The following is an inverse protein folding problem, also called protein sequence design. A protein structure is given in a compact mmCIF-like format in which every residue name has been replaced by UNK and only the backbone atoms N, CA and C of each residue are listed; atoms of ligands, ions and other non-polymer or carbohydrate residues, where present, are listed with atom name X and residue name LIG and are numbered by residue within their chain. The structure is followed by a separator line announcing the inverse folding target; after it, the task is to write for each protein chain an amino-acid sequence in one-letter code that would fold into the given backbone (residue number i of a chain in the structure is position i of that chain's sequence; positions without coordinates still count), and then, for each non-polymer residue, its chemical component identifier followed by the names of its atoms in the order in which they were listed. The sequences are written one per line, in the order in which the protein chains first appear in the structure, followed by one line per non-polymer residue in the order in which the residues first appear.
data_IF_280075902644
#
_entry.id   IF_280075902644
#
_cell.length_a   1.000
_cell.length_b   1.000
_cell.length_c   1.000
_cell.angle_alpha   90.00
_cell.angle_beta   90.00
_cell.angle_gamma   90.00
#
_symmetry.space_group_name_H-M   'P 1'
#
loop_
_entity.id
_entity.type
_entity.pdbx_description
1 polymer ?
#
# COMPACT_ATOMS: atom_id res chain seq x y z
N UNK A 1 -68.89 -27.03 -4.88
CA UNK A 1 -68.39 -25.74 -5.61
C UNK A 1 -67.22 -26.42 -6.09
N UNK A 2 -67.28 -26.40 -7.14
CA UNK A 2 -65.69 -27.22 -8.20
C UNK A 2 -64.87 -26.04 -8.92
N UNK A 3 -63.99 -26.13 -9.37
CA UNK A 3 -62.51 -25.72 -9.88
C UNK A 3 -63.41 -25.29 -11.29
N UNK A 4 -62.88 -24.38 -12.12
CA UNK A 4 -62.59 -24.00 -13.32
C UNK A 4 -62.14 -22.84 -13.89
N UNK A 5 -60.96 -21.98 -14.11
CA UNK A 5 -60.44 -22.38 -14.89
C UNK A 5 -59.16 -21.23 -15.33
N UNK A 6 -57.95 -21.02 -15.59
CA UNK A 6 -57.10 -19.92 -16.49
C UNK A 6 -57.19 -19.60 -17.20
N UNK A 7 -56.42 -18.18 -17.11
CA UNK A 7 -55.04 -17.85 -18.29
C UNK A 7 -55.15 -16.51 -18.00
N UNK A 8 -53.48 -16.73 -18.05
CA UNK A 8 -52.41 -16.19 -18.91
C UNK A 8 -52.08 -14.72 -18.83
N UNK A 9 -51.21 -13.89 -18.84
CA UNK A 9 -50.18 -13.99 -19.47
C UNK A 9 -49.39 -12.30 -19.09
N UNK A 10 -47.93 -12.13 -18.33
CA UNK A 10 -46.94 -11.54 -18.86
C UNK A 10 -45.93 -11.15 -18.09
N UNK A 11 -44.33 -11.91 -18.45
CA UNK A 11 -43.37 -12.02 -17.86
C UNK A 11 -42.79 -10.30 -18.37
N UNK A 12 -41.81 -10.25 -16.93
CA UNK A 12 -41.05 -9.31 -17.26
C UNK A 12 -40.47 -9.36 -15.93
N UNK A 13 -38.22 -9.33 -15.48
CA UNK A 13 -37.82 -9.91 -16.47
C UNK A 13 -36.78 -10.13 -15.54
N UNK A 14 -36.14 -11.24 -15.69
CA UNK A 14 -34.92 -11.42 -14.65
C UNK A 14 -33.85 -10.34 -15.26
N UNK A 15 -33.12 -9.69 -14.30
CA UNK A 15 -31.72 -8.47 -14.26
C UNK A 15 -30.93 -10.09 -14.24
N UNK A 16 -30.45 -10.46 -15.73
CA UNK A 16 -29.09 -11.07 -15.72
C UNK A 16 -28.50 -11.04 -14.37
N UNK A 17 -27.43 -12.20 -14.22
CA UNK A 17 -26.48 -12.30 -13.22
C UNK A 17 -25.08 -11.76 -13.57
N UNK A 18 -25.10 -11.03 -15.06
CA UNK A 18 -24.13 -10.10 -15.60
C UNK A 18 -24.23 -8.94 -14.68
N UNK A 19 -25.05 -8.45 -14.09
CA UNK A 19 -25.40 -6.68 -13.47
C UNK A 19 -24.42 -6.39 -12.28
N UNK A 20 -24.28 -8.17 -11.24
CA UNK A 20 -23.42 -8.13 -10.26
C UNK A 20 -21.95 -8.01 -10.68
N UNK A 21 -21.44 -8.06 -11.71
CA UNK A 21 -20.08 -7.96 -12.39
C UNK A 21 -19.26 -6.90 -12.30
N UNK A 22 -19.85 -5.32 -11.61
CA UNK A 22 -19.43 -4.13 -11.38
C UNK A 22 -18.51 -3.79 -10.33
N UNK A 23 -17.19 -3.90 -10.51
CA UNK A 23 -15.94 -3.27 -9.70
C UNK A 23 -15.41 -4.46 -8.52
N UNK A 24 -14.81 -5.47 -8.71
CA UNK A 24 -13.91 -6.18 -7.90
C UNK A 24 -13.02 -5.15 -8.06
N UNK A 25 -12.59 -4.18 -7.18
CA UNK A 25 -11.10 -3.60 -7.29
C UNK A 25 -10.21 -4.55 -6.60
N UNK A 26 -9.13 -4.95 -7.30
CA UNK A 26 -8.26 -5.86 -6.98
C UNK A 26 -7.06 -5.00 -6.40
N UNK A 27 -7.43 -5.57 -5.12
CA UNK A 27 -6.27 -5.04 -3.75
C UNK A 27 -5.16 -5.73 -4.44
N UNK A 28 -3.92 -4.77 -4.62
CA UNK A 28 -2.23 -5.48 -4.56
C UNK A 28 -2.53 -5.94 -3.74
N UNK A 29 -1.47 -7.26 -4.47
CA UNK A 29 -0.85 -8.68 -3.79
C UNK A 29 -0.91 -8.48 -2.43
N UNK A 30 -0.28 -7.25 -1.96
CA UNK A 30 0.60 -7.37 -0.35
C UNK A 30 -0.42 -6.75 0.32
N UNK A 31 -1.93 -6.40 -0.16
CA UNK A 31 -2.42 -5.55 0.71
C UNK A 31 -3.01 -6.79 1.72
N UNK A 32 -3.25 -6.49 2.97
CA UNK A 32 -3.56 -7.33 3.87
C UNK A 32 -2.48 -8.62 4.42
N UNK A 33 -1.28 -8.55 4.05
CA UNK A 33 -0.17 -9.44 3.95
C UNK A 33 0.77 -8.86 5.29
N UNK A 34 1.05 -10.53 6.02
CA UNK A 34 1.85 -9.97 7.42
C UNK A 34 2.82 -9.65 6.98
N UNK A 35 3.37 -9.75 5.44
CA UNK A 35 4.98 -9.46 5.30
C UNK A 35 4.99 -8.07 4.60
N UNK A 36 3.64 -7.23 4.61
CA UNK A 36 4.03 -5.99 4.22
C UNK A 36 3.57 -5.13 4.96
N UNK A 37 3.00 -5.77 6.56
CA UNK A 37 3.24 -4.77 7.75
C UNK A 37 3.41 -5.13 8.85
N UNK A 38 3.93 -4.31 9.57
CA UNK A 38 4.53 -4.97 10.75
C UNK A 38 4.37 -3.55 12.07
N UNK A 39 3.79 -3.56 12.81
CA UNK A 39 3.78 -2.89 13.87
C UNK A 39 4.22 -3.41 15.07
N UNK A 40 5.36 -2.58 15.36
CA UNK A 40 5.49 -3.17 16.99
C UNK A 40 5.46 -1.59 17.99
N UNK A 41 4.45 -1.60 18.30
CA UNK A 41 4.30 -0.78 19.13
C UNK A 41 4.62 -0.51 20.92
N UNK A 42 5.14 -2.07 21.01
CA UNK A 42 6.02 -2.26 22.77
C UNK A 42 7.68 -1.93 22.37
N UNK A 43 8.03 -1.72 20.91
CA UNK A 43 9.62 -1.04 20.74
C UNK A 43 9.57 -0.11 21.67
N UNK A 44 10.55 0.66 21.97
CA UNK A 44 11.33 1.59 23.05
C UNK A 44 11.65 2.95 22.43
N UNK A 45 11.38 2.46 21.12
CA UNK A 45 11.33 3.77 19.94
C UNK A 45 10.05 4.38 19.50
N UNK A 46 9.19 3.38 19.35
CA UNK A 46 7.99 3.28 18.71
C UNK A 46 7.08 5.07 19.34
N UNK A 47 6.39 5.53 18.80
CA UNK A 47 6.61 5.75 17.34
C UNK A 47 7.61 6.56 17.03
N UNK A 48 8.38 5.99 15.95
CA UNK A 48 10.30 6.40 15.71
C UNK A 48 10.00 7.81 15.19
N UNK A 49 8.92 8.08 14.57
CA UNK A 49 8.37 9.27 13.58
C UNK A 49 6.72 9.74 14.41
N UNK A 50 6.54 11.10 14.15
CA UNK A 50 5.66 11.72 14.69
C UNK A 50 4.34 11.19 13.87
N UNK A 51 3.18 10.48 14.54
CA UNK A 51 2.11 10.61 13.99
C UNK A 51 0.93 10.54 14.55
N UNK A 52 -0.25 10.42 14.32
CA UNK A 52 -1.37 10.76 14.77
C UNK A 52 -2.08 9.59 14.63
N UNK A 53 -2.03 8.35 14.24
CA UNK A 53 -2.56 7.35 13.34
C UNK A 53 -1.27 5.93 13.89
N UNK A 54 -0.96 5.50 15.42
CA UNK A 54 -0.01 4.76 15.74
C UNK A 54 -0.91 3.43 15.08
N UNK A 55 -1.68 3.29 14.67
CA UNK A 55 -2.38 1.84 14.38
C UNK A 55 -1.96 1.29 12.61
N UNK A 56 -1.64 2.48 12.00
CA UNK A 56 -1.41 2.37 10.50
C UNK A 56 0.53 2.45 10.61
N UNK A 57 0.88 2.77 11.63
CA UNK A 57 2.16 3.09 11.54
C UNK A 57 3.27 1.53 11.17
N UNK A 58 4.24 1.69 10.39
CA UNK A 58 4.35 0.42 10.02
C UNK A 58 6.23 0.48 10.23
N UNK A 59 6.37 -0.71 10.88
CA UNK A 59 7.60 -0.72 11.53
C UNK A 59 8.73 -1.56 10.55
N UNK A 60 8.32 -2.63 9.41
CA UNK A 60 9.06 -2.94 8.54
C UNK A 60 10.02 -2.68 7.96
N UNK A 61 9.95 -0.72 7.74
CA UNK A 61 11.01 -0.28 7.37
C UNK A 61 11.20 0.79 8.22
N UNK A 62 12.24 0.37 9.22
CA UNK A 62 12.65 1.62 10.63
C UNK A 62 13.72 2.26 10.14
N UNK A 63 14.39 1.52 9.13
CA UNK A 63 15.43 2.49 8.18
C UNK A 63 14.69 3.34 6.82
N UNK A 64 15.10 4.09 5.73
CA UNK A 64 14.70 4.31 4.23
C UNK A 64 15.13 3.54 3.60
N UNK A 65 14.62 2.58 2.98
CA UNK A 65 14.92 2.28 2.13
C UNK A 65 15.93 2.33 0.94
N UNK A 66 14.99 3.75 0.43
CA UNK A 66 14.77 4.60 -0.46
C UNK A 66 16.12 5.58 -0.29
N UNK A 67 17.20 5.40 0.30
CA UNK A 67 18.09 6.47 0.77
C UNK A 67 19.09 6.38 -0.34
N UNK A 68 19.81 5.57 -1.11
CA UNK A 68 20.21 5.49 -2.16
C UNK A 68 19.60 6.45 -3.26
N UNK A 69 18.49 6.59 -3.52
CA UNK A 69 17.64 7.14 -5.11
C UNK A 69 17.84 8.21 -4.93
N UNK A 70 18.44 9.10 -3.77
CA UNK A 70 19.15 10.51 -3.46
C UNK A 70 17.22 11.28 -3.60
N UNK A 71 17.19 12.17 -4.02
CA UNK A 71 16.02 13.33 -4.37
C UNK A 71 14.84 12.48 -5.26
N UNK A 72 15.28 11.57 -5.98
CA UNK A 72 14.29 10.70 -6.74
C UNK A 72 13.60 9.97 -5.95
N UNK A 73 14.05 9.76 -4.56
CA UNK A 73 12.68 8.75 -3.49
C UNK A 73 11.94 9.33 -3.43
N UNK A 74 11.29 10.92 -3.63
CA UNK A 74 9.53 11.23 -3.24
C UNK A 74 9.48 11.11 -1.80
N UNK A 75 10.46 10.66 -0.89
CA UNK A 75 10.15 11.36 0.53
C UNK A 75 10.78 12.90 0.63
N UNK A 76 10.19 13.03 2.37
CA UNK A 76 10.33 14.23 2.68
C UNK A 76 11.65 14.34 3.40
N UNK A 77 12.29 14.32 3.17
CA UNK A 77 14.27 14.70 3.24
C UNK A 77 14.51 16.12 2.94
N UNK A 78 15.73 15.74 3.69
CA UNK A 78 16.82 17.14 3.53
C UNK A 78 17.69 16.81 3.51
N UNK A 79 18.87 17.72 3.02
CA UNK A 79 20.69 17.49 3.09
C UNK A 79 21.18 17.74 3.65
N UNK A 80 22.41 17.63 4.78
CA UNK A 80 22.84 18.51 5.52
C UNK A 80 24.21 19.15 4.64
N UNK A 81 24.60 20.21 5.26
CA UNK A 81 25.36 20.71 4.72
C UNK A 81 26.58 20.05 4.04
N UNK A 82 27.06 18.43 4.77
CA UNK A 82 27.92 17.71 4.89
C UNK A 82 27.80 16.61 3.34
N UNK A 83 26.74 16.68 3.13
CA UNK A 83 25.94 16.22 1.54
C UNK A 83 24.94 14.58 2.05
N UNK A 84 24.93 14.53 3.95
CA UNK A 84 24.13 13.39 4.34
C UNK A 84 22.78 13.68 3.96
N UNK A 85 21.94 12.99 3.49
CA UNK A 85 20.78 12.66 3.55
C UNK A 85 19.92 12.16 5.13
N UNK A 86 19.11 13.28 5.52
CA UNK A 86 18.70 13.52 6.59
C UNK A 86 16.94 12.99 6.42
N UNK A 87 16.26 11.81 6.78
CA UNK A 87 15.03 11.51 6.42
C UNK A 87 14.21 11.45 7.30
N UNK A 88 14.59 12.06 8.40
CA UNK A 88 13.80 11.57 10.00
C UNK A 88 12.51 12.74 9.89
N UNK A 89 12.18 13.10 9.10
CA UNK A 89 10.77 13.99 8.29
C UNK A 89 10.09 13.36 7.70
N UNK A 90 10.34 11.90 7.19
CA UNK A 90 9.67 10.93 6.38
C UNK A 90 8.97 10.26 6.66
N UNK A 91 7.49 10.04 5.91
CA UNK A 91 6.71 8.89 6.95
C UNK A 91 6.51 7.58 5.44
N UNK A 92 6.95 7.76 4.27
CA UNK A 92 6.87 6.99 3.75
C UNK A 92 7.30 5.15 4.18
N UNK A 93 8.91 5.38 4.57
CA UNK A 93 9.05 3.59 5.49
C UNK A 93 7.72 2.95 6.43
N UNK A 94 7.13 4.13 6.91
CA UNK A 94 6.14 3.99 8.12
C UNK A 94 4.69 4.49 8.05
N UNK A 95 4.07 4.20 7.02
CA UNK A 95 2.88 4.46 6.65
C UNK A 95 2.78 2.79 5.81
N UNK A 96 1.28 2.34 6.38
CA UNK A 96 1.17 0.76 5.83
C UNK A 96 0.87 0.85 4.40
N UNK A 97 -0.12 1.93 4.26
CA UNK A 97 -0.51 1.45 2.36
C UNK A 97 0.88 1.93 1.70
N UNK A 98 2.16 2.51 2.15
CA UNK A 98 3.43 2.73 1.10
C UNK A 98 4.49 1.45 0.95
N UNK A 99 3.83 0.17 1.78
CA UNK A 99 5.14 -1.09 1.12
C UNK A 99 4.99 -1.17 -0.84
N UNK A 100 3.62 -1.23 -1.18
CA UNK A 100 3.66 -1.18 -2.62
C UNK A 100 4.99 -0.10 -3.51
N UNK A 101 4.55 1.13 -3.26
CA UNK A 101 5.73 2.04 -3.30
C UNK A 101 7.12 1.95 -3.00
N UNK A 102 7.63 1.45 -2.03
CA UNK A 102 8.97 1.18 -1.33
C UNK A 102 9.36 0.45 -2.49
N UNK A 103 7.95 -1.06 -2.64
CA UNK A 103 8.68 -1.96 -3.89
C UNK A 103 8.92 -1.35 -5.18
N UNK A 104 8.03 -0.82 -5.36
CA UNK A 104 7.79 -0.45 -7.07
C UNK A 104 9.28 0.40 -7.23
N UNK A 105 9.94 1.21 -6.35
CA UNK A 105 11.56 1.64 -6.00
C UNK A 105 12.63 0.91 -6.07
N UNK A 106 12.33 -0.59 -5.71
CA UNK A 106 13.60 -1.64 -6.01
C UNK A 106 14.20 -1.63 -7.49
N UNK A 107 13.77 -1.79 -8.39
CA UNK A 107 14.12 -1.73 -9.70
C UNK A 107 15.58 -0.89 -9.96
N UNK A 108 15.31 0.45 -9.73
CA UNK A 108 15.84 1.54 -9.65
C UNK A 108 17.50 1.79 -8.90
N UNK A 109 16.94 1.17 -7.52
CA UNK A 109 18.23 0.76 -7.07
C UNK A 109 19.40 -0.32 -7.55
N UNK A 110 18.53 -1.30 -7.65
CA UNK A 110 19.33 -2.22 -8.18
C UNK A 110 20.44 -1.36 -9.90
N UNK A 111 19.70 -0.68 -10.46
CA UNK A 111 19.88 -0.04 -11.66
C UNK A 111 21.46 0.92 -11.02
N UNK A 112 21.29 1.58 -9.80
CA UNK A 112 22.33 2.14 -8.93
C UNK A 112 23.60 1.11 -8.60
N UNK A 113 23.25 0.06 -8.36
CA UNK A 113 23.76 -1.18 -7.63
C UNK A 113 24.94 -1.69 -9.07
N UNK A 114 24.33 -1.65 -10.19
CA UNK A 114 24.73 -2.17 -11.08
C UNK A 114 25.65 -1.00 -11.73
N UNK A 115 25.63 0.50 -11.55
CA UNK A 115 26.31 1.18 -11.99
C UNK A 115 27.41 1.85 -11.39
N UNK A 116 27.47 1.10 -9.77
CA UNK A 116 28.45 1.29 -8.94
C UNK A 116 29.96 -0.05 -8.83
N UNK A 117 29.14 -0.91 -9.84
CA UNK A 117 29.82 -2.14 -9.79
C UNK A 117 31.12 -2.16 -10.08
N UNK A 118 32.18 -1.02 -10.81
CA UNK A 118 33.20 -1.11 -11.28
C UNK A 118 33.58 0.83 -10.82
#
# INVERSE_FOLDING_TARGET
MENLENENVETSSNASEEEKAKSVEEFPYWEGKKYAFFNHSECEFFPCHKTKKPEEFNCLFCYCPLYALGDKCGGNFKFSDDGIKDCSNCMIPHTKSKYGYIMSKFSEIVEITKRNRD
#
